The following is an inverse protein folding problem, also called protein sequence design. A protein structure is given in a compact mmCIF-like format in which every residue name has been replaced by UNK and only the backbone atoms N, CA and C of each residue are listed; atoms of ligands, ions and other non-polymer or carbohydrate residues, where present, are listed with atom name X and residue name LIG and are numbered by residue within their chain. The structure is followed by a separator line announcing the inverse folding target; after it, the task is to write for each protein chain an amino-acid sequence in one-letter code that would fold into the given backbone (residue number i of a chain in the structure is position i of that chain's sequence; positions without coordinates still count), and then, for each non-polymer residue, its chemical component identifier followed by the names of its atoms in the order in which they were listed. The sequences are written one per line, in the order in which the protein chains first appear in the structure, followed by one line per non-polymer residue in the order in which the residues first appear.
data_IF_889688662987
#
_entry.id   IF_889688662987
#
_cell.length_a   1.000
_cell.length_b   1.000
_cell.length_c   1.000
_cell.angle_alpha   90.00
_cell.angle_beta   90.00
_cell.angle_gamma   90.00
#
_symmetry.space_group_name_H-M   'P 1'
#
loop_
_entity.id
_entity.type
_entity.pdbx_description
1 polymer ?
#
# COMPACT_ATOMS: atom_id res chain seq x y z
N UNK A 1 11.29 10.29 0.42
CA UNK A 1 11.32 10.19 -0.77
C UNK A 1 10.00 10.43 -1.27
N UNK A 2 9.95 10.63 -2.99
CA UNK A 2 8.10 10.80 -3.37
C UNK A 2 8.46 9.83 -4.40
N UNK A 3 6.95 9.14 -4.51
CA UNK A 3 6.83 8.34 -5.99
C UNK A 3 5.34 8.53 -5.86
N UNK A 4 4.74 7.51 -7.18
CA UNK A 4 3.50 7.37 -7.62
C UNK A 4 3.32 5.76 -7.19
N UNK A 5 1.75 5.37 -7.32
CA UNK A 5 1.47 3.72 -7.39
C UNK A 5 0.36 4.05 -8.00
N UNK A 6 0.01 3.28 -9.08
CA UNK A 6 -1.52 3.13 -9.79
C UNK A 6 -2.02 1.65 -9.02
N UNK A 7 -3.34 1.80 -9.03
CA UNK A 7 -4.44 0.97 -8.39
C UNK A 7 -4.86 1.07 -9.78
N UNK A 8 -5.42 0.03 -10.66
CA UNK A 8 -6.51 -0.37 -11.61
C UNK A 8 -7.43 -1.66 -11.19
N UNK A 9 -8.82 -1.40 -11.05
CA UNK A 9 -9.93 -2.73 -10.63
C UNK A 9 -10.87 -2.32 -9.54
N UNK A 10 -11.42 -3.41 -9.32
CA UNK A 10 -12.65 -3.34 -8.29
C UNK A 10 -11.95 -2.37 -7.08
N UNK A 11 -12.86 -1.39 -6.87
CA UNK A 11 -12.97 -1.15 -5.27
C UNK A 11 -13.87 -0.67 -5.10
N UNK A 12 -14.27 -2.28 -4.25
CA UNK A 12 -15.24 -1.56 -3.13
C UNK A 12 -15.95 -0.77 -1.86
N UNK A 13 -16.49 -0.13 -1.90
CA UNK A 13 -16.40 0.64 -0.96
C UNK A 13 -17.18 -0.48 0.62
N UNK A 14 -18.46 -0.62 0.67
CA UNK A 14 -18.86 -1.19 1.94
C UNK A 14 -18.28 -3.07 1.94
N UNK A 15 -18.17 -3.96 3.01
CA UNK A 15 -18.07 -4.53 3.44
C UNK A 15 -16.77 -5.60 2.70
N UNK A 16 -16.07 -5.27 1.91
CA UNK A 16 -14.97 -5.66 1.34
C UNK A 16 -13.89 -6.40 2.42
N UNK A 17 -14.43 -8.20 1.86
CA UNK A 17 -13.49 -9.21 2.10
C UNK A 17 -12.25 -9.32 2.19
N UNK A 18 -11.72 -9.98 3.19
CA UNK A 18 -10.05 -10.54 3.44
C UNK A 18 -9.32 -10.72 1.49
N UNK A 19 -10.13 -11.49 1.09
CA UNK A 19 -9.81 -11.45 -0.46
C UNK A 19 -9.94 -10.38 -1.42
N UNK A 20 -10.65 -9.29 -1.16
CA UNK A 20 -10.49 -8.25 -1.81
C UNK A 20 -9.14 -7.29 -1.59
N UNK A 21 -9.38 -7.10 -0.34
CA UNK A 21 -7.78 -6.63 0.28
C UNK A 21 -6.13 -7.08 0.37
N UNK A 22 -6.35 -8.45 0.01
CA UNK A 22 -5.55 -9.59 -0.76
C UNK A 22 -5.45 -8.89 -2.42
N UNK A 23 -6.20 -9.06 -2.99
CA UNK A 23 -6.23 -8.64 -4.63
C UNK A 23 -5.53 -7.26 -5.03
N UNK A 24 -5.53 -5.61 -3.87
CA UNK A 24 -5.55 -4.81 -4.19
C UNK A 24 -3.94 -4.97 -4.01
N UNK A 25 -3.31 -5.43 -2.29
CA UNK A 25 -2.04 -5.55 -2.34
C UNK A 25 -1.18 -6.42 -3.46
N UNK A 26 -1.97 -7.37 -4.52
CA UNK A 26 -1.21 -8.17 -5.38
C UNK A 26 -1.29 -7.10 -6.21
N UNK A 27 -1.96 -6.14 -6.58
CA UNK A 27 -1.82 -5.34 -7.85
C UNK A 27 -0.63 -4.41 -7.34
N UNK A 28 -0.13 -3.53 -6.54
CA UNK A 28 0.64 -2.67 -5.93
C UNK A 28 1.59 -3.44 -5.80
N UNK A 29 1.83 -4.51 -5.14
CA UNK A 29 3.39 -5.54 -5.11
C UNK A 29 4.23 -5.09 -6.07
N UNK A 30 4.14 -5.49 -7.87
CA UNK A 30 5.11 -5.26 -8.49
C UNK A 30 5.78 -3.83 -8.61
N UNK A 31 5.17 -3.23 -8.08
CA UNK A 31 5.10 -1.89 -7.83
C UNK A 31 6.21 -1.06 -7.26
N UNK A 32 5.69 -1.35 -6.25
CA UNK A 32 6.66 -2.00 -4.66
C UNK A 32 8.35 -2.44 -4.78
N UNK A 33 8.03 -3.93 -5.58
CA UNK A 33 9.27 -4.43 -5.75
C UNK A 33 9.87 -3.67 -6.83
N UNK A 34 9.40 -2.93 -7.55
CA UNK A 34 10.38 -1.95 -8.86
C UNK A 34 10.61 -1.09 -8.08
N UNK A 35 10.37 -0.82 -7.08
CA UNK A 35 10.78 0.58 -6.53
C UNK A 35 12.38 0.38 -5.20
N UNK A 36 12.16 -0.96 -5.08
CA UNK A 36 13.10 -1.73 -4.38
C UNK A 36 14.20 -1.83 -5.07
N UNK A 37 14.10 -1.76 -6.61
CA UNK A 37 15.56 -2.18 -7.42
C UNK A 37 15.75 -0.83 -8.08
N UNK A 38 15.27 0.57 -7.40
CA UNK A 38 15.80 1.55 -7.59
C UNK A 38 16.42 1.90 -6.41
N UNK A 39 16.95 3.27 -7.25
CA UNK A 39 18.11 4.20 -6.22
C UNK A 39 16.67 5.23 -5.05
N UNK A 40 16.89 5.05 -3.63
CA UNK A 40 18.25 5.16 -3.05
C UNK A 40 17.88 3.54 -2.30
N UNK A 41 17.00 2.86 -2.47
CA UNK A 41 16.34 1.84 -1.69
C UNK A 41 17.15 0.62 -2.54
N UNK A 42 17.55 0.36 -3.86
CA UNK A 42 18.33 -0.78 -4.18
C UNK A 42 20.18 -0.84 -3.47
N UNK A 43 20.37 0.53 -3.02
CA UNK A 43 22.15 0.42 -2.27
C UNK A 43 21.73 -0.15 -0.59
N UNK A 44 20.26 -0.22 -0.44
CA UNK A 44 20.45 -0.52 1.27
C UNK A 44 19.65 -1.80 0.97
N UNK A 45 18.96 -2.57 0.16
CA UNK A 45 18.36 -3.49 0.27
C UNK A 45 18.77 -4.96 0.33
N UNK A 46 20.06 -5.32 0.45
CA UNK A 46 20.60 -6.27 0.60
C UNK A 46 20.84 -6.57 2.15
N UNK A 47 20.69 -5.06 2.82
CA UNK A 47 20.78 -4.87 4.45
C UNK A 47 19.05 -5.35 4.84
N UNK A 48 18.47 -4.41 4.28
CA UNK A 48 17.17 -3.98 4.79
C UNK A 48 15.94 -5.18 4.60
N UNK A 49 16.41 -5.63 3.58
CA UNK A 49 15.62 -7.04 3.32
C UNK A 49 15.90 -8.54 3.62
N UNK A 50 17.14 -7.75 4.44
CA UNK A 50 17.90 -9.46 5.01
C UNK A 50 16.95 -10.47 5.95
N UNK A 51 16.80 -11.53 6.16
CA UNK A 51 16.02 -12.25 6.54
C UNK A 51 16.71 -13.56 6.63
N UNK A 52 16.87 -14.10 8.17
CA UNK A 52 17.18 -13.73 9.18
C UNK A 52 17.75 -12.13 8.45
N UNK A 53 17.31 -11.51 9.74
CA UNK A 53 18.44 -9.66 10.04
C UNK A 53 19.71 -9.71 9.80
N UNK A 54 20.75 -9.35 9.61
CA UNK A 54 22.19 -9.06 9.97
C UNK A 54 22.34 -8.67 11.13
N UNK A 55 23.30 -9.18 11.80
CA UNK A 55 23.82 -8.87 12.95
C UNK A 55 24.07 -7.57 13.28
N UNK A 56 23.59 -6.58 14.05
CA UNK A 56 23.89 -5.41 14.39
C UNK A 56 23.42 -4.22 12.80
N UNK A 57 22.50 -4.40 12.25
CA UNK A 57 22.15 -3.74 11.16
C UNK A 57 20.27 -4.90 11.44
N UNK A 58 19.90 -3.38 10.87
CA UNK A 58 17.92 -3.14 10.55
C UNK A 58 17.42 -4.15 9.94
N UNK A 59 16.55 -5.08 9.41
CA UNK A 59 15.55 -5.47 8.85
C UNK A 59 14.30 -5.42 8.87
N UNK A 60 13.71 -4.35 7.52
CA UNK A 60 12.02 -4.31 7.51
C UNK A 60 11.30 -5.57 7.44
N UNK A 61 11.66 -6.33 7.48
CA UNK A 61 10.86 -8.18 7.22
C UNK A 61 10.18 -8.51 8.27
N UNK A 62 8.84 -8.74 8.20
CA UNK A 62 7.49 -8.92 9.03
C UNK A 62 7.00 -9.87 8.77
N UNK A 63 7.28 -11.25 9.71
CA UNK A 63 6.74 -12.20 9.50
C UNK A 63 5.48 -12.59 10.04
N UNK A 64 4.36 -12.95 9.31
CA UNK A 64 3.02 -13.09 9.70
C UNK A 64 1.86 -13.79 8.83
N UNK A 65 1.24 -14.56 9.38
CA UNK A 65 0.58 -15.77 8.68
C UNK A 65 0.80 -16.92 7.89
N UNK A 66 2.61 -16.86 8.54
CA UNK A 66 3.36 -17.60 7.38
C UNK A 66 4.20 -16.98 6.50
N UNK A 67 3.85 -15.95 6.44
CA UNK A 67 3.83 -15.25 5.33
C UNK A 67 5.51 -14.19 5.72
N UNK A 68 6.53 -13.66 4.86
CA UNK A 68 7.39 -12.87 5.07
C UNK A 68 7.04 -11.21 3.56
N UNK A 69 6.26 -9.98 4.31
CA UNK A 69 6.77 -8.81 3.94
C UNK A 69 7.62 -7.70 4.22
N UNK A 70 8.08 -7.40 3.04
CA UNK A 70 8.74 -5.98 3.36
C UNK A 70 8.02 -4.78 2.79
N UNK A 71 7.68 -3.86 3.94
CA UNK A 71 6.75 -2.69 4.25
C UNK A 71 7.74 -2.08 3.64
N UNK A 72 7.94 -0.71 3.24
CA UNK A 72 8.58 -0.03 2.94
C UNK A 72 8.71 1.59 4.27
N UNK A 73 7.11 1.59 4.43
CA UNK A 73 7.23 2.67 5.77
C UNK A 73 7.31 2.13 6.74
N UNK A 74 7.88 2.14 8.19
CA UNK A 74 8.18 1.33 9.04
C UNK A 74 8.25 1.80 10.48
N UNK A 75 7.62 1.73 11.33
CA UNK A 75 8.41 2.40 12.49
C UNK A 75 9.98 1.88 13.04
N UNK A 76 10.11 0.94 12.62
CA UNK A 76 11.49 0.67 12.76
C UNK A 76 12.49 1.66 12.14
N UNK A 77 12.14 2.44 11.22
CA UNK A 77 13.15 3.27 10.37
C UNK A 77 12.58 4.60 10.49
N UNK A 78 11.67 4.93 11.44
CA UNK A 78 11.11 6.76 12.12
C UNK A 78 10.28 7.04 10.87
N UNK A 79 9.97 6.56 10.14
CA UNK A 79 9.53 6.61 8.60
C UNK A 79 7.68 6.99 8.89
N UNK A 80 6.76 8.30 8.20
CA UNK A 80 5.60 8.54 7.58
C UNK A 80 5.63 8.25 6.60
N UNK A 81 4.41 8.47 6.22
CA UNK A 81 3.39 8.93 4.94
C UNK A 81 2.56 9.59 5.08
N UNK A 82 2.83 10.61 3.69
CA UNK A 82 1.62 11.43 3.53
C UNK A 82 1.47 10.53 2.26
N UNK A 83 -0.27 11.10 1.57
CA UNK A 83 -0.89 9.77 0.88
C UNK A 83 -1.91 11.41 0.19
N UNK A 84 -1.68 11.37 -0.94
CA UNK A 84 -2.71 11.89 -1.97
C UNK A 84 -3.27 11.38 -2.83
N UNK A 85 -4.31 10.83 -2.89
CA UNK A 85 -5.06 9.76 -3.77
C UNK A 85 -6.00 10.88 -5.03
N UNK A 86 -5.74 10.66 -5.85
CA UNK A 86 -6.64 10.99 -7.20
C UNK A 86 -7.18 9.58 -7.51
N UNK A 87 -8.68 9.55 -7.37
CA UNK A 87 -9.78 8.04 -7.40
C UNK A 87 -10.43 8.59 -9.01
N UNK A 88 -10.49 8.34 -9.73
CA UNK A 88 -11.74 8.38 -11.07
C UNK A 88 -12.24 6.83 -10.67
N UNK A 89 -13.53 7.61 -10.99
CA UNK A 89 -14.81 6.44 -10.79
C UNK A 89 -15.73 6.76 -11.63
N UNK A 90 -16.67 5.60 -12.23
CA UNK A 90 -17.68 6.02 -12.98
C UNK A 90 -18.91 6.59 -11.90
N UNK A 91 -18.74 8.12 -12.40
CA UNK A 91 -19.99 8.76 -11.74
C UNK A 91 -21.07 9.58 -12.49
N UNK A 92 -22.18 9.44 -13.20
CA UNK A 92 -22.86 10.88 -13.80
C UNK A 92 -22.61 12.06 -12.52
N UNK A 93 -22.37 13.33 -13.45
CA UNK A 93 -22.14 14.38 -13.10
C UNK A 93 -23.31 14.55 -12.01
N UNK A 94 -22.93 15.58 -11.02
CA UNK A 94 -24.09 16.29 -10.16
C UNK A 94 -24.96 15.47 -9.04
N UNK A 95 -23.91 14.29 -8.29
CA UNK A 95 -24.20 13.47 -6.97
C UNK A 95 -23.23 13.40 -5.80
N UNK A 96 -22.25 14.21 -6.46
CA UNK A 96 -21.21 14.42 -5.49
C UNK A 96 -21.78 15.05 -3.61
N UNK A 97 -23.14 15.36 -3.59
CA UNK A 97 -23.23 16.04 -2.31
C UNK A 97 -24.13 14.49 -1.16
N UNK A 98 -23.75 13.54 -1.77
CA UNK A 98 -24.58 12.40 -1.03
C UNK A 98 -23.53 11.00 -1.01
N UNK A 99 -22.47 11.43 -1.42
CA UNK A 99 -21.15 10.15 -1.74
C UNK A 99 -19.65 10.52 -0.78
N UNK A 100 -19.87 11.49 -0.32
CA UNK A 100 -18.76 11.29 1.20
C UNK A 100 -18.62 10.37 1.89
N UNK A 101 -19.84 9.28 2.06
CA UNK A 101 -19.53 8.00 3.02
C UNK A 101 -19.11 6.76 2.06
N UNK A 102 -19.45 6.87 0.72
CA UNK A 102 -19.08 5.55 -0.51
C UNK A 102 -17.35 6.33 -0.58
N UNK A 103 -16.86 7.47 -0.67
CA UNK A 103 -15.19 7.86 -0.60
C UNK A 103 -14.73 7.44 0.05
N UNK A 104 -14.85 7.65 1.54
CA UNK A 104 -14.52 7.10 3.07
C UNK A 104 -14.19 5.67 2.77
N UNK A 105 -15.13 4.90 2.74
CA UNK A 105 -15.44 3.20 2.86
C UNK A 105 -14.03 2.83 1.68
N UNK A 106 -14.55 3.52 0.56
CA UNK A 106 -13.71 3.09 -0.41
C UNK A 106 -11.58 3.02 -0.37
N UNK A 107 -11.54 4.33 0.47
CA UNK A 107 -10.54 5.16 0.51
C UNK A 107 -10.08 3.87 1.96
N UNK A 108 -10.45 3.76 2.52
CA UNK A 108 -10.07 2.71 3.74
C UNK A 108 -10.15 1.24 3.19
N UNK A 109 -10.84 0.98 2.20
CA UNK A 109 -10.61 -0.62 1.45
C UNK A 109 -8.89 -0.26 0.91
N UNK A 110 -9.24 0.72 0.22
CA UNK A 110 -7.61 1.09 -0.76
C UNK A 110 -6.39 1.36 0.39
N UNK A 111 -6.66 1.92 1.13
CA UNK A 111 -5.73 1.63 2.57
C UNK A 111 -5.11 0.59 3.31
N UNK A 112 -6.03 -0.38 3.72
CA UNK A 112 -5.92 -1.29 3.92
C UNK A 112 -5.27 -2.55 3.36
N UNK A 113 -5.62 -1.80 1.62
CA UNK A 113 -4.43 -2.95 0.47
C UNK A 113 -3.01 -2.69 0.48
N UNK A 114 -2.62 -1.03 0.88
CA UNK A 114 -1.41 -0.56 1.07
C UNK A 114 -0.54 -1.06 2.00
N UNK A 115 -1.25 -1.66 3.42
CA UNK A 115 -0.21 -2.11 4.68
C UNK A 115 -0.40 -3.55 4.54
N UNK A 116 0.61 -3.69 5.52
CA UNK A 116 0.58 -5.54 5.92
C UNK A 116 -0.76 -5.67 6.98
N UNK A 117 -1.30 -7.00 6.46
CA UNK A 117 -2.63 -7.23 6.67
C UNK A 117 -2.92 -7.48 8.69
N UNK A 118 -3.30 -6.85 9.55
CA UNK A 118 -3.50 -6.80 10.52
C UNK A 118 -4.14 -8.15 11.53
N UNK A 119 -5.16 -8.81 10.74
CA UNK A 119 -5.24 -10.28 11.16
C UNK A 119 -5.89 -11.54 10.52
N UNK A 120 -6.01 -12.31 10.62
CA UNK A 120 -6.89 -13.85 9.84
C UNK A 120 -7.76 -12.84 8.85
N UNK A 121 -8.88 -12.03 8.97
CA UNK A 121 -10.10 -11.40 8.21
C UNK A 121 -9.50 -10.36 7.23
N UNK A 122 -7.80 -10.23 7.38
CA UNK A 122 -7.17 -9.17 6.38
C UNK A 122 -6.11 -10.05 5.60
N UNK A 123 -5.99 -11.21 5.92
CA UNK A 123 -4.80 -11.99 5.49
C UNK A 123 -5.27 -12.81 4.06
N UNK A 124 -4.77 -14.07 3.49
CA UNK A 124 -5.12 -14.65 2.58
C UNK A 124 -5.69 -15.66 2.92
N UNK A 125 -7.35 -15.63 2.29
CA UNK A 125 -8.19 -16.64 2.71
C UNK A 125 -8.16 -18.25 2.42
N UNK A 126 -7.41 -18.75 1.26
CA UNK A 126 -6.82 -19.44 1.01
C UNK A 126 -5.86 -19.63 -0.13
N UNK A 127 -5.07 -21.14 0.04
CA UNK A 127 -3.72 -21.09 -0.51
C UNK A 127 -3.79 -20.71 -2.19
N UNK A 128 -3.50 -19.93 -2.87
CA UNK A 128 -3.88 -19.92 -4.30
C UNK A 128 -2.52 -20.99 -4.93
N UNK A 129 -3.18 -21.67 -6.02
CA UNK A 129 -2.30 -22.53 -6.57
C UNK A 129 -0.95 -22.11 -7.21
N UNK A 130 -0.99 -20.56 -7.03
CA UNK A 130 0.53 -20.01 -7.05
C UNK A 130 0.80 -19.45 -5.92
N UNK A 131 2.37 -20.06 -5.54
CA UNK A 131 2.50 -18.97 -4.40
C UNK A 131 2.18 -17.87 -4.48
N UNK A 132 2.08 -17.37 -3.32
CA UNK A 132 2.81 -16.00 -3.21
C UNK A 132 4.42 -15.54 -3.40
N UNK A 133 4.59 -14.09 -4.05
CA UNK A 133 5.94 -13.75 -3.85
C UNK A 133 6.66 -13.79 -2.06
N UNK A 134 7.93 -14.04 -2.13
CA UNK A 134 8.41 -13.55 -0.84
C UNK A 134 9.77 -13.34 -0.76
N UNK A 135 9.91 -12.16 -0.03
CA UNK A 135 8.97 -11.46 0.24
C UNK A 135 7.67 -10.55 -0.42
N UNK A 136 6.43 -10.68 0.44
CA UNK A 136 5.37 -9.62 -0.07
C UNK A 136 5.79 -8.27 0.08
N UNK A 137 6.14 -7.20 -0.86
CA UNK A 137 6.56 -5.66 -0.47
C UNK A 137 4.55 -5.04 -0.81
N UNK A 138 5.07 -4.70 0.93
CA UNK A 138 3.62 -3.27 0.63
C UNK A 138 4.55 -2.01 0.97
N UNK A 139 3.16 -0.91 1.09
CA UNK A 139 3.87 -0.02 1.50
C UNK A 139 4.06 0.32 2.95
N UNK A 140 3.25 0.21 3.53
CA UNK A 140 2.97 0.60 4.97
C UNK A 140 3.23 -0.90 6.06
N UNK A 141 3.72 -0.61 7.07
CA UNK A 141 3.79 -1.54 8.16
C UNK A 141 2.22 -1.56 8.89
N UNK A 142 1.80 -0.28 9.00
CA UNK A 142 1.02 -0.07 9.97
C UNK A 142 0.08 1.53 9.54
N UNK A 143 -1.04 1.19 9.04
CA UNK A 143 -1.73 2.67 9.43
C UNK A 143 -1.51 3.94 9.74
N UNK A 144 -1.27 3.87 11.25
CA UNK A 144 -1.02 4.37 12.20
C UNK A 144 0.25 5.31 11.72
N UNK A 145 0.92 4.38 10.37
CA UNK A 145 2.27 5.37 10.28
C UNK A 145 1.75 6.40 8.82
N UNK A 146 0.71 6.31 8.30
CA UNK A 146 -0.10 7.42 7.76
C UNK A 146 -0.26 9.11 8.35
N UNK A 147 0.58 10.03 8.21
CA UNK A 147 0.17 11.58 8.98
C UNK A 147 -0.74 12.53 8.14
N UNK A 148 -1.06 12.17 6.78
CA UNK A 148 -2.14 13.09 6.14
C UNK A 148 -2.22 12.16 5.20
N UNK A 149 -3.86 12.13 4.47
CA UNK A 149 -4.22 11.03 3.41
C UNK A 149 -5.09 12.54 2.78
N UNK A 150 -4.98 13.08 1.67
CA UNK A 150 -5.71 13.56 1.23
C UNK A 150 -6.38 13.19 -0.17
N UNK A 151 -8.49 12.99 -0.39
CA UNK A 151 -8.62 12.40 -1.85
C UNK A 151 -9.04 13.23 -2.44
N UNK A 152 -8.95 13.45 -3.96
CA UNK A 152 -9.52 14.22 -5.07
C UNK A 152 -10.62 12.76 -5.82
N UNK A 153 -11.31 13.17 -6.28
CA UNK A 153 -12.38 12.70 -7.15
C UNK A 153 -12.62 12.61 -8.26
N UNK A 154 -12.63 12.00 -9.86
CA UNK A 154 -12.88 12.80 -10.64
C UNK A 154 -14.11 11.78 -11.48
N UNK A 155 -14.60 12.07 -12.60
CA UNK A 155 -15.35 11.62 -13.19
C UNK A 155 -14.55 10.11 -14.31
N UNK A 156 -14.30 8.70 -14.36
CA UNK A 156 -13.80 7.86 -15.30
C UNK A 156 -14.83 8.10 -16.63
N UNK A 157 -14.60 8.37 -17.46
CA UNK A 157 -14.88 8.54 -18.99
C UNK A 157 -15.00 7.46 -19.86
N UNK A 158 -13.69 6.72 -19.60
CA UNK A 158 -13.65 5.65 -20.34
C UNK A 158 -14.43 4.47 -19.61
N UNK A 159 -14.72 3.62 -20.79
CA UNK A 159 -15.52 2.52 -20.73
C UNK A 159 -14.91 1.33 -19.26
N UNK A 160 -16.34 0.99 -18.21
CA UNK A 160 -15.32 0.26 -16.80
C UNK A 160 -16.67 -0.30 -16.63
N UNK A 161 -16.26 -1.16 -15.53
CA UNK A 161 -17.56 -2.18 -14.47
C UNK A 161 -17.58 -0.97 -13.63
N UNK A 162 -18.62 -0.77 -13.07
CA UNK A 162 -19.50 0.04 -12.00
C UNK A 162 -18.45 -0.18 -11.21
N UNK A 163 -17.83 -0.74 -10.15
CA UNK A 163 -16.87 -1.10 -9.35
C UNK A 163 -15.82 -0.65 -9.51
N UNK A 164 -15.14 -0.47 -11.22
CA UNK A 164 -14.29 -0.47 -11.61
C UNK A 164 -13.65 1.09 -11.07
N UNK A 165 -12.32 1.02 -10.37
CA UNK A 165 -11.38 2.79 -10.47
C UNK A 165 -10.06 2.47 -11.13
N UNK A 166 -9.90 4.03 -11.21
CA UNK A 166 -8.29 4.07 -11.08
C UNK A 166 -7.72 4.76 -10.12
N UNK A 167 -7.20 4.57 -9.13
CA UNK A 167 -6.75 5.12 -8.30
C UNK A 167 -5.06 5.56 -8.88
N UNK A 168 -4.28 6.94 -8.48
CA UNK A 168 -3.31 7.41 -8.67
C UNK A 168 -2.93 8.24 -7.59
N UNK A 169 -2.11 7.09 -6.62
CA UNK A 169 -1.26 7.40 -5.33
C UNK A 169 -0.24 8.27 -5.24
N UNK A 170 0.16 9.28 -4.73
CA UNK A 170 1.11 9.84 -4.93
C UNK A 170 1.58 9.94 -3.34
N UNK A 171 2.61 8.71 -2.74
CA UNK A 171 3.62 8.71 -1.99
C UNK A 171 4.65 9.76 -1.50
N UNK A 172 4.56 10.76 -0.65
CA UNK A 172 5.68 11.22 0.05
C UNK A 172 5.87 10.35 1.55
N UNK A 173 7.60 9.67 1.61
CA UNK A 173 7.96 9.45 3.03
C UNK A 173 8.47 10.01 3.32
N UNK A 174 8.36 10.76 4.75
CA UNK A 174 8.91 11.34 5.82
C UNK A 174 9.65 10.68 6.81
N UNK A 175 10.38 11.34 7.36
CA UNK A 175 11.46 11.07 8.49
C UNK A 175 11.32 11.94 9.35
N UNK A 176 11.36 11.30 10.72
CA UNK A 176 10.50 11.86 12.06
C UNK A 176 11.81 12.10 13.07
N UNK A 177 13.17 10.72 12.90
CA UNK A 177 13.85 11.25 13.41
C UNK A 177 15.37 10.53 12.33
N UNK A 178 16.36 11.35 12.28
CA UNK A 178 17.39 11.19 11.48
C UNK A 178 18.27 10.28 12.47
N UNK A 179 17.70 9.11 11.65
CA UNK A 179 19.52 8.07 11.79
C UNK A 179 19.99 7.69 10.93
N UNK A 180 21.45 7.06 11.20
CA UNK A 180 22.00 6.40 10.61
C UNK A 180 21.66 5.24 9.52
N UNK A 181 20.19 4.58 9.66
CA UNK A 181 19.74 3.65 8.79
C UNK A 181 18.81 4.11 7.75
N UNK A 182 18.06 5.48 8.42
CA UNK A 182 16.83 5.96 7.65
C UNK A 182 17.78 7.01 6.47
N UNK A 183 18.88 7.78 6.82
CA UNK A 183 19.58 9.16 6.11
C UNK A 183 19.54 8.35 4.77
N UNK A 184 20.22 7.33 4.46
CA UNK A 184 20.34 6.92 2.71
C UNK A 184 18.54 6.84 1.84
N UNK A 185 17.48 6.94 2.67
CA UNK A 185 16.09 6.67 2.61
C UNK A 185 15.21 8.38 1.64
#
# INVERSE_FOLDING_TARGET
MEFRLIYEGPLHGQGAKSSHKWEIRRALHPQLQRLWRERPLKDVAHTLLAHPAQPGKPSVIVEKGGLRFAPLVTQRLDLYAELSVLLFRQQPRGTLITDGGDIDNRLKTLLDGLRVPHGSMEGRPEIPEEPDPLPFFCLLEDDSLVTKVSVESEQLLRPAKPDEVVAIISVHVKKTVLSHDNMTL
#
